data_IF_574317524596
#
_entry.id   IF_574317524596
#
_cell.length_a   1.000
_cell.length_b   1.000
_cell.length_c   1.000
_cell.angle_alpha   90.00
_cell.angle_beta   90.00
_cell.angle_gamma   90.00
#
_symmetry.space_group_name_H-M   'P 1'
#
loop_
_entity.id
_entity.type
_entity.pdbx_description
1 polymer ?
#
# COMPACT_ATOMS: atom_id res chain seq x y z
N UNK A 1 -18.81 -10.06 -13.58
CA UNK A 1 -18.36 -9.09 -12.75
C UNK A 1 -18.57 -8.74 -11.53
N UNK A 2 -17.62 -8.77 -10.60
CA UNK A 2 -17.57 -8.71 -9.45
C UNK A 2 -16.91 -8.31 -8.61
N UNK A 3 -15.37 -8.73 -9.01
CA UNK A 3 -13.89 -7.81 -8.88
C UNK A 3 -14.06 -6.79 -8.12
N UNK A 4 -14.32 -5.91 -8.98
CA UNK A 4 -14.10 -4.38 -8.80
C UNK A 4 -14.82 -3.92 -7.14
N UNK A 5 -16.25 -4.35 -7.26
CA UNK A 5 -17.08 -4.00 -5.88
C UNK A 5 -16.17 -4.55 -4.58
N UNK A 6 -15.86 -5.63 -4.66
CA UNK A 6 -15.11 -6.40 -3.38
C UNK A 6 -13.80 -5.83 -3.14
N UNK A 7 -12.87 -5.45 -4.12
CA UNK A 7 -12.12 -4.75 -4.01
C UNK A 7 -12.43 -2.52 -3.22
N UNK A 8 -13.09 -2.48 -3.57
CA UNK A 8 -13.56 -0.95 -2.91
C UNK A 8 -14.32 -1.18 -1.86
N UNK A 9 -14.95 -2.68 -1.01
CA UNK A 9 -15.31 -2.81 0.21
C UNK A 9 -14.36 -3.01 0.56
N UNK A 10 -13.24 -4.14 0.25
CA UNK A 10 -12.16 -4.17 1.24
C UNK A 10 -11.28 -3.22 1.69
N UNK A 11 -10.94 -1.88 0.94
CA UNK A 11 -10.74 -0.54 0.98
C UNK A 11 -11.33 -0.05 1.87
N UNK A 12 -12.71 0.14 1.68
CA UNK A 12 -13.65 0.92 2.82
C UNK A 12 -13.51 0.39 3.82
N UNK A 13 -12.99 -0.87 4.24
CA UNK A 13 -13.31 -1.84 5.60
C UNK A 13 -11.19 -1.34 6.27
N UNK A 14 -10.81 -0.82 4.98
CA UNK A 14 -9.15 -0.74 5.53
C UNK A 14 -8.66 -0.05 7.34
N UNK A 15 -8.52 -1.01 7.78
CA UNK A 15 -7.66 0.16 9.19
C UNK A 15 -7.56 1.44 9.08
N UNK A 16 -6.16 1.63 8.16
CA UNK A 16 -5.99 2.38 7.93
C UNK A 16 -5.69 3.12 5.99
N UNK A 17 -5.89 4.37 5.68
CA UNK A 17 -5.55 4.22 5.08
C UNK A 17 -4.84 6.10 4.78
N UNK A 18 -3.77 5.90 3.79
CA UNK A 18 -2.31 7.00 4.36
C UNK A 18 -2.09 7.31 2.87
N UNK A 19 -1.28 8.36 2.85
CA UNK A 19 -0.58 9.03 2.02
C UNK A 19 0.96 9.00 2.11
N UNK A 20 1.23 7.82 1.01
CA UNK A 20 2.47 7.27 1.40
C UNK A 20 3.32 7.73 -0.11
N UNK A 21 4.37 7.59 0.89
CA UNK A 21 6.18 7.34 -0.51
C UNK A 21 6.98 6.26 -0.44
N UNK A 22 7.16 5.66 -1.15
CA UNK A 22 7.87 4.51 -1.30
C UNK A 22 9.29 4.96 -1.16
N UNK A 23 9.55 4.96 -0.06
CA UNK A 23 11.32 4.57 0.07
C UNK A 23 12.21 3.70 -0.65
N UNK A 24 11.67 2.56 -0.41
CA UNK A 24 12.36 1.41 -1.12
C UNK A 24 11.42 -0.01 -1.28
N UNK A 25 11.50 -0.78 -1.84
CA UNK A 25 11.12 -1.87 -2.03
C UNK A 25 12.18 -3.07 -1.57
N UNK A 26 11.82 -3.95 -1.18
CA UNK A 26 13.00 -5.20 -1.17
C UNK A 26 11.98 -6.81 -1.65
N UNK A 27 12.57 -7.54 -2.28
CA UNK A 27 12.24 -9.07 -2.49
C UNK A 27 12.84 -9.78 -1.98
N UNK A 28 12.43 -10.70 -0.69
CA UNK A 28 12.82 -10.97 -0.01
C UNK A 28 12.80 -12.93 -0.07
N UNK A 29 12.85 -13.24 -1.83
CA UNK A 29 13.02 -14.00 -2.59
C UNK A 29 13.49 -14.19 -3.92
N UNK A 30 13.39 -15.74 -4.73
CA UNK A 30 13.39 -15.26 -5.90
C UNK A 30 11.82 -14.86 -6.28
N UNK A 31 11.78 -13.74 -7.45
CA UNK A 31 10.79 -13.78 -8.22
C UNK A 31 10.09 -14.78 -8.68
N UNK A 32 8.64 -15.13 -8.67
CA UNK A 32 8.14 -16.32 -8.75
C UNK A 32 6.88 -15.38 -10.20
N UNK A 33 5.85 -16.27 -10.42
CA UNK A 33 4.73 -15.52 -11.52
C UNK A 33 4.01 -14.63 -10.45
N UNK A 34 4.10 -14.84 -9.27
CA UNK A 34 3.50 -13.62 -7.86
C UNK A 34 4.71 -13.77 -6.61
N UNK A 35 5.28 -12.66 -6.17
CA UNK A 35 5.67 -12.58 -5.37
C UNK A 35 5.53 -11.75 -3.92
N UNK A 36 6.26 -12.39 -2.99
CA UNK A 36 5.98 -11.33 -1.72
C UNK A 36 7.01 -10.17 -1.98
N UNK A 37 6.76 -8.96 -1.41
CA UNK A 37 6.93 -7.31 -1.67
C UNK A 37 7.01 -6.82 -0.02
N UNK A 38 8.25 -6.39 0.48
CA UNK A 38 8.37 -5.63 1.36
C UNK A 38 8.75 -4.03 0.96
N UNK A 39 7.63 -3.20 1.42
CA UNK A 39 7.65 -2.09 1.36
C UNK A 39 8.10 -1.30 2.39
N UNK A 40 9.22 -0.24 2.47
CA UNK A 40 8.86 0.69 3.73
C UNK A 40 8.79 2.07 2.72
N UNK A 41 7.99 2.30 3.41
CA UNK A 41 6.95 3.55 2.98
C UNK A 41 7.17 5.10 3.99
N UNK A 42 7.24 6.15 4.09
CA UNK A 42 7.40 7.34 4.54
C UNK A 42 6.06 7.41 4.66
N UNK A 43 4.88 7.75 5.90
CA UNK A 43 3.96 8.52 6.45
C UNK A 43 3.63 9.87 6.09
N UNK A 44 3.10 10.45 4.41
CA UNK A 44 3.17 11.64 4.14
C UNK A 44 2.04 12.56 5.00
N UNK A 45 0.93 11.70 4.95
CA UNK A 45 -0.70 12.26 5.39
C UNK A 45 -1.24 11.06 5.98
N UNK A 46 -1.93 11.37 7.16
CA UNK A 46 -2.99 10.04 7.45
C UNK A 46 -4.52 10.47 7.25
N UNK A 47 -5.20 9.95 6.38
CA UNK A 47 -6.52 10.56 5.82
C UNK A 47 -7.24 9.61 6.89
N UNK A 48 -7.30 8.20 7.07
CA UNK A 48 -8.05 7.43 8.22
C UNK A 48 -7.06 6.40 8.76
N UNK A 49 -7.09 6.46 10.21
CA UNK A 49 -6.44 5.30 10.80
C UNK A 49 -6.93 4.73 12.22
N UNK A 50 -6.73 3.71 12.56
CA UNK A 50 -6.94 2.95 13.89
C UNK A 50 -5.87 2.48 14.70
N UNK A 51 -4.49 2.52 13.52
CA UNK A 51 -3.00 2.46 14.57
C UNK A 51 -2.88 3.89 14.79
N UNK A 52 -1.49 3.88 15.72
CA UNK A 52 -1.05 5.09 15.82
C UNK A 52 0.41 5.25 15.00
N UNK A 53 0.01 5.76 13.74
CA UNK A 53 1.07 6.45 12.82
C UNK A 53 1.04 7.84 12.78
N UNK A 54 1.85 8.27 12.33
CA UNK A 54 1.57 10.13 11.93
C UNK A 54 2.41 10.39 10.51
N UNK A 55 2.66 11.35 9.95
CA UNK A 55 3.22 12.18 9.05
C UNK A 55 4.77 12.23 9.88
N UNK A 56 5.55 11.58 8.57
CA UNK A 56 7.02 11.71 8.70
C UNK A 56 7.40 10.09 9.37
N UNK A 57 6.24 9.29 9.77
CA UNK A 57 6.55 8.04 10.04
C UNK A 57 6.92 7.12 9.46
N UNK A 58 8.04 6.11 9.30
CA UNK A 58 8.61 4.88 8.05
C UNK A 58 7.41 4.00 8.91
N UNK A 59 7.14 3.45 7.93
CA UNK A 59 6.12 2.30 8.15
C UNK A 59 6.81 0.74 7.03
N UNK A 60 6.49 -0.38 7.51
CA UNK A 60 6.39 -1.43 6.46
C UNK A 60 5.64 -1.89 6.32
N UNK A 61 5.04 -1.92 4.72
CA UNK A 61 4.08 -2.72 4.10
C UNK A 61 4.67 -4.05 3.57
N UNK A 62 3.69 -4.96 3.92
CA UNK A 62 3.43 -6.12 3.24
C UNK A 62 2.46 -6.30 2.44
N UNK A 63 3.45 -6.86 0.96
CA UNK A 63 2.21 -6.56 -0.07
C UNK A 63 2.66 -7.77 -0.99
N UNK A 64 2.24 -8.05 -2.37
CA UNK A 64 2.59 -9.13 -3.57
C UNK A 64 2.56 -8.20 -4.68
N UNK A 65 3.59 -8.54 -5.85
CA UNK A 65 3.86 -8.11 -6.92
C UNK A 65 3.21 -9.24 -8.19
N UNK A 66 3.18 -9.01 -9.21
CA UNK A 66 3.04 -9.79 -10.45
C UNK A 66 4.67 -9.60 -11.18
N UNK A 67 5.33 -10.22 -11.77
CA UNK A 67 6.20 -10.46 -12.33
C UNK A 67 5.60 -10.33 -13.59
N UNK A 68 7.00 -9.23 -14.51
CA UNK A 68 6.41 -8.68 -16.09
C UNK A 68 6.09 -9.94 -16.75
N UNK A 69 6.50 -11.15 -16.70
CA UNK A 69 6.35 -12.16 -17.36
C UNK A 69 4.52 -12.44 -17.26
N UNK A 70 4.39 -12.27 -16.29
CA UNK A 70 3.13 -12.71 -15.89
C UNK A 70 1.98 -11.68 -16.39
N UNK A 71 2.19 -10.23 -16.16
CA UNK A 71 1.37 -9.34 -16.79
C UNK A 71 1.36 -9.29 -18.11
N UNK A 72 2.50 -9.40 -18.92
CA UNK A 72 2.37 -10.03 -20.46
C UNK A 72 1.44 -10.65 -20.81
N UNK A 73 1.63 -12.29 -19.79
CA UNK A 73 0.34 -12.86 -20.18
C UNK A 73 -0.96 -12.16 -19.84
N UNK A 74 -1.27 -10.94 -19.55
CA UNK A 74 -2.79 -10.66 -19.31
C UNK A 74 -2.54 -11.32 -17.75
N UNK A 75 -2.58 -11.81 -17.12
CA UNK A 75 -2.42 -11.70 -15.60
C UNK A 75 -2.77 -10.28 -15.05
N UNK A 76 -4.34 -10.29 -14.44
CA UNK A 76 -4.47 -8.98 -13.66
C UNK A 76 -3.96 -9.23 -11.86
N UNK A 77 -3.18 -7.98 -11.91
CA UNK A 77 -2.61 -7.74 -10.86
C UNK A 77 -1.66 -6.50 -10.57
N UNK A 78 -1.01 -6.18 -9.28
CA UNK A 78 -0.41 -5.01 -8.97
C UNK A 78 1.09 -5.17 -9.35
N UNK A 79 1.76 -3.82 -10.15
CA UNK A 79 3.28 -4.26 -10.58
C UNK A 79 4.06 -3.31 -9.21
N UNK A 80 5.28 -3.70 -9.55
CA UNK A 80 5.91 -3.28 -8.24
C UNK A 80 5.94 -2.02 -8.53
N UNK A 81 6.37 -1.66 -7.21
CA UNK A 81 5.82 0.24 -7.06
C UNK A 81 7.53 0.25 -6.93
N UNK A 82 7.82 1.52 -8.11
CA UNK A 82 9.22 2.13 -7.86
C UNK A 82 9.11 3.00 -6.35
N UNK A 83 10.69 3.33 -5.82
CA UNK A 83 11.23 4.01 -4.99
C UNK A 83 10.69 5.32 -5.90
N UNK A 84 10.03 6.39 -4.47
CA UNK A 84 9.80 7.69 -5.08
C UNK A 84 7.85 7.65 -5.71
N UNK A 85 7.43 6.60 -5.49
CA UNK A 85 6.41 6.29 -5.84
C UNK A 85 5.66 7.28 -4.74
N UNK A 86 4.48 8.22 -5.33
CA UNK A 86 3.89 8.42 -4.14
C UNK A 86 2.11 8.40 -4.42
N UNK A 87 1.41 8.16 -3.47
CA UNK A 87 -0.27 7.41 -3.54
C UNK A 87 -0.28 7.32 -2.37
N UNK A 88 -1.57 7.25 -2.34
CA UNK A 88 -2.79 6.61 -1.42
C UNK A 88 -2.72 5.00 -1.26
N UNK A 89 -2.11 4.34 -0.26
CA UNK A 89 -2.24 3.24 0.60
C UNK A 89 -3.28 2.89 1.78
N UNK A 90 -4.46 1.68 0.81
CA UNK A 90 -5.20 1.04 2.22
C UNK A 90 -4.40 -0.31 2.96
N UNK A 91 -4.69 -0.25 4.05
CA UNK A 91 -3.72 -1.39 4.96
C UNK A 91 -4.32 -1.51 5.97
N UNK A 92 -4.32 -2.63 6.53
CA UNK A 92 -4.25 -3.31 7.59
C UNK A 92 -2.95 -3.42 8.24
N UNK A 93 -3.16 -3.54 9.92
CA UNK A 93 -2.15 -4.26 10.50
C UNK A 93 -1.55 -5.62 10.60
N UNK A 94 -0.21 -5.90 9.79
CA UNK A 94 0.33 -7.33 9.76
C UNK A 94 0.03 -8.07 10.92
N UNK A 95 -1.01 -9.04 10.51
CA UNK A 95 -0.90 -10.50 11.76
C UNK A 95 0.54 -10.69 11.96
N UNK A 96 1.26 -11.27 11.41
CA UNK A 96 2.67 -11.61 11.64
C UNK A 96 3.71 -10.62 11.85
N UNK A 97 3.37 -9.71 12.26
CA UNK A 97 3.99 -8.41 12.99
C UNK A 97 4.71 -8.40 14.48
N UNK A 98 6.01 -8.48 14.79
CA UNK A 98 6.22 -8.92 15.60
C UNK A 98 7.62 -7.58 16.21
N UNK A 99 7.91 -7.98 17.30
CA UNK A 99 8.98 -7.03 17.74
C UNK A 99 8.41 -5.37 18.21
N UNK A 100 9.24 -4.64 18.64
CA UNK A 100 9.05 -3.36 19.22
C UNK A 100 8.57 -2.51 17.77
N UNK A 101 8.87 -2.61 16.73
CA UNK A 101 8.08 -2.03 15.36
C UNK A 101 6.79 -2.62 15.21
N UNK A 102 6.37 -3.66 15.53
CA UNK A 102 4.65 -4.31 15.82
C UNK A 102 4.06 -3.34 14.86
N UNK A 103 3.80 -2.13 15.48
CA UNK A 103 2.65 -1.17 15.48
C UNK A 103 2.86 -0.19 14.05
N UNK A 104 3.89 -0.82 13.51
CA UNK A 104 4.41 0.25 12.09
C UNK A 104 4.13 -0.78 11.09
N UNK A 105 3.94 -1.98 10.99
CA UNK A 105 3.97 -2.84 10.30
C UNK A 105 2.20 -3.39 9.69
N UNK A 106 2.36 -3.08 8.40
CA UNK A 106 1.16 -3.53 7.69
C UNK A 106 0.75 -4.20 6.44
N UNK A 107 -0.26 -5.04 6.11
CA UNK A 107 -0.63 -5.74 5.08
C UNK A 107 -1.14 -4.84 3.91
N UNK A 108 -1.80 -5.35 3.04
CA UNK A 108 -2.44 -4.40 1.80
C UNK A 108 -4.15 -4.61 2.19
N UNK A 109 -4.82 -3.98 2.21
CA UNK A 109 -5.93 -4.09 2.42
C UNK A 109 -7.07 -5.06 1.39
N UNK A 110 -6.72 -4.87 0.35
CA UNK A 110 -7.12 -5.64 -0.88
C UNK A 110 -6.08 -5.82 -1.74
N UNK A 111 -6.33 -7.31 -2.06
CA UNK A 111 -5.58 -7.91 -3.20
C UNK A 111 -5.19 -7.39 -4.49
N UNK A 112 -4.01 -6.11 -4.45
CA UNK A 112 -3.58 -5.72 -5.80
C UNK A 112 -4.23 -4.35 -5.91
N UNK A 113 -5.02 -4.19 -5.47
CA UNK A 113 -5.79 -2.68 -5.81
C UNK A 113 -5.55 -1.75 -4.41
N UNK A 114 -4.89 -1.83 -3.36
CA UNK A 114 -4.52 -1.54 -2.33
C UNK A 114 -3.87 0.12 -2.62
N UNK A 115 -3.28 0.33 -3.22
CA UNK A 115 -2.47 1.55 -3.60
C UNK A 115 -2.95 2.13 -4.55
N UNK A 116 -3.54 3.76 -4.99
CA UNK A 116 -3.77 4.08 -5.98
C UNK A 116 -3.01 5.84 -5.91
N UNK A 117 -3.26 6.07 -7.01
CA UNK A 117 -2.08 7.49 -7.65
C UNK A 117 -2.88 8.36 -7.33
N UNK A 118 -2.39 9.37 -6.41
CA UNK A 118 -3.12 11.23 -6.44
C UNK A 118 -3.37 10.77 -7.46
N UNK A 119 -4.36 11.93 -7.68
CA UNK A 119 -4.83 12.39 -8.94
C UNK A 119 -3.97 13.59 -9.24
N UNK A 120 -3.65 14.12 -10.25
CA UNK A 120 -2.70 15.36 -10.36
C UNK A 120 -3.67 16.57 -10.68
N UNK A 121 -4.02 16.76 -9.10
CA UNK A 121 -5.17 17.93 -9.11
C UNK A 121 -4.56 19.01 -8.28
N UNK A 122 -4.55 20.16 -8.43
CA UNK A 122 -3.98 21.40 -7.31
C UNK A 122 -4.88 20.45 -5.53
N UNK A 123 -3.57 21.10 -5.02
CA UNK A 123 -3.91 20.54 -3.67
C UNK A 123 -5.24 20.80 -2.52
N UNK A 124 -6.05 20.09 -2.43
CA UNK A 124 -7.18 20.44 -2.00
C UNK A 124 -7.11 20.87 -0.59
N UNK A 125 -5.93 21.85 -0.19
CA UNK A 125 -6.26 22.91 1.15
C UNK A 125 -6.68 23.36 1.06
N UNK A 126 -8.48 22.96 1.41
CA UNK A 126 -9.21 23.91 2.01
C UNK A 126 -8.96 24.32 3.28
N UNK A 127 -7.87 25.79 3.32
CA UNK A 127 -7.88 26.06 5.21
C UNK A 127 -8.84 26.35 5.12
N UNK A 128 -9.78 25.65 6.00
CA UNK A 128 -10.97 26.73 6.96
C UNK A 128 -9.92 27.67 8.11
N UNK A 129 -10.00 29.05 7.95
CA UNK A 129 -9.70 29.98 9.30
C UNK A 129 -10.92 30.14 9.93
#
# INVERSE_FOLDING_TARGET
>A
MGGARAGESLKADAAAQLEVRVLEAQVPGEPGERYDVLYRMEVISVLRSSARVKPGDTIVVRAYALSKEALDRGVAGPTLLSPGWLGVAYLNPDPKAGGPDSGRQFVIAANGDSFEDIPPGPPSLKWTQ
#
